data_IF_427750977448
#
_entry.id   IF_427750977448
#
_cell.length_a   1.000
_cell.length_b   1.000
_cell.length_c   1.000
_cell.angle_alpha   90.00
_cell.angle_beta   90.00
_cell.angle_gamma   90.00
#
_symmetry.space_group_name_H-M   'P 1'
#
loop_
_entity.id
_entity.type
_entity.pdbx_description
1 polymer ?
#
# COMPACT_ATOMS: atom_id res chain seq x y z
N UNK A 1 -49.41 -19.41 -36.54
CA UNK A 1 -49.72 -20.89 -35.79
C UNK A 1 -50.45 -20.33 -34.68
N UNK A 2 -51.72 -21.32 -34.55
CA UNK A 2 -52.75 -21.04 -34.39
C UNK A 2 -52.92 -21.72 -32.28
N UNK A 3 -51.93 -20.74 -31.84
CA UNK A 3 -52.29 -21.47 -30.22
C UNK A 3 -53.35 -21.25 -29.62
N UNK A 4 -53.86 -22.00 -29.05
CA UNK A 4 -55.81 -22.24 -28.51
C UNK A 4 -55.36 -20.96 -27.57
N UNK A 5 -56.77 -20.22 -27.55
CA UNK A 5 -56.62 -19.42 -26.29
C UNK A 5 -56.48 -19.90 -24.66
N UNK A 6 -55.92 -20.01 -23.27
CA UNK A 6 -55.82 -20.41 -22.41
C UNK A 6 -54.57 -20.46 -21.73
N UNK A 7 -54.45 -20.75 -20.26
CA UNK A 7 -52.97 -20.71 -20.16
C UNK A 7 -52.60 -21.78 -20.42
N UNK A 8 -51.12 -21.36 -20.97
CA UNK A 8 -49.41 -21.93 -21.24
C UNK A 8 -49.29 -21.85 -20.29
N UNK A 9 -48.54 -23.38 -20.05
CA UNK A 9 -47.49 -23.68 -19.10
C UNK A 9 -46.01 -23.86 -19.92
N UNK A 10 -44.78 -23.38 -20.13
CA UNK A 10 -43.88 -23.43 -19.98
C UNK A 10 -42.81 -24.15 -19.40
N UNK A 11 -42.77 -25.07 -19.07
CA UNK A 11 -41.19 -25.92 -18.21
C UNK A 11 -40.14 -26.24 -19.37
N UNK A 12 -39.21 -26.12 -18.38
CA UNK A 12 -37.48 -26.46 -19.13
C UNK A 12 -37.71 -28.36 -19.06
N UNK A 13 -37.38 -29.12 -19.69
CA UNK A 13 -37.22 -30.25 -19.33
C UNK A 13 -36.25 -30.74 -18.49
N UNK A 14 -34.93 -30.06 -18.32
CA UNK A 14 -34.48 -30.43 -16.92
C UNK A 14 -34.82 -29.27 -15.63
N UNK A 15 -35.55 -30.01 -14.36
CA UNK A 15 -36.40 -29.46 -13.78
C UNK A 15 -35.19 -28.38 -12.89
N UNK A 16 -33.67 -28.89 -13.38
CA UNK A 16 -32.77 -27.46 -12.22
C UNK A 16 -32.31 -26.28 -13.11
N UNK A 17 -33.12 -26.38 -14.19
CA UNK A 17 -33.12 -25.07 -15.43
C UNK A 17 -34.07 -24.24 -14.89
N UNK A 18 -34.23 -23.22 -15.39
CA UNK A 18 -35.40 -22.08 -15.69
C UNK A 18 -35.25 -21.62 -16.59
N UNK A 19 -36.16 -21.31 -17.48
CA UNK A 19 -35.55 -20.08 -18.72
C UNK A 19 -36.20 -18.51 -18.35
N UNK A 20 -35.27 -17.68 -18.72
CA UNK A 20 -35.76 -16.67 -18.60
C UNK A 20 -36.49 -16.08 -19.76
N UNK A 21 -37.80 -15.16 -19.80
CA UNK A 21 -38.43 -15.22 -20.88
C UNK A 21 -39.04 -13.67 -20.95
N UNK A 22 -38.52 -13.21 -22.09
CA UNK A 22 -39.21 -11.61 -22.17
C UNK A 22 -40.12 -11.97 -23.22
N UNK A 23 -41.68 -11.70 -22.66
CA UNK A 23 -43.08 -11.40 -23.38
C UNK A 23 -43.08 -10.27 -23.89
N UNK A 24 -42.92 -9.87 -25.21
CA UNK A 24 -43.51 -8.61 -25.63
C UNK A 24 -45.03 -9.05 -26.30
N UNK A 25 -45.58 -7.86 -25.38
CA UNK A 25 -47.09 -7.86 -25.98
C UNK A 25 -47.90 -6.22 -25.93
N UNK A 26 -48.35 -6.27 -26.42
CA UNK A 26 -49.39 -5.12 -27.18
C UNK A 26 -50.63 -5.16 -26.36
N UNK A 27 -50.85 -4.46 -25.20
CA UNK A 27 -52.06 -3.92 -24.35
C UNK A 27 -52.09 -2.13 -23.66
N UNK A 28 -53.14 -1.74 -24.08
CA UNK A 28 -52.98 -0.18 -23.47
C UNK A 28 -51.85 0.45 -23.68
N UNK A 29 -51.28 0.54 -25.05
CA UNK A 29 -49.41 0.98 -25.06
C UNK A 29 -48.89 0.60 -24.45
N UNK A 30 -48.76 0.29 -23.50
CA UNK A 30 -47.55 0.08 -22.36
C UNK A 30 -46.74 -1.38 -22.35
N UNK A 31 -46.07 -1.41 -22.89
CA UNK A 31 -45.31 -3.00 -22.89
C UNK A 31 -44.37 -2.95 -21.14
N UNK A 32 -44.48 -4.73 -21.08
CA UNK A 32 -43.57 -4.75 -19.25
C UNK A 32 -43.44 -6.16 -20.16
N UNK A 33 -41.77 -5.93 -18.73
CA UNK A 33 -41.13 -7.03 -18.74
C UNK A 33 -41.40 -7.31 -17.32
N UNK A 34 -41.28 -9.10 -17.28
CA UNK A 34 -41.35 -9.16 -15.90
C UNK A 34 -40.44 -9.92 -16.22
N UNK A 35 -39.07 -10.11 -15.25
CA UNK A 35 -37.53 -10.84 -15.53
C UNK A 35 -38.62 -11.72 -14.40
N UNK A 36 -38.90 -13.35 -14.95
CA UNK A 36 -39.15 -14.55 -13.83
C UNK A 36 -37.88 -15.44 -14.10
N UNK A 37 -37.14 -15.91 -12.70
CA UNK A 37 -36.26 -16.67 -12.94
C UNK A 37 -35.12 -17.50 -13.43
N UNK A 38 -34.25 -17.00 -13.47
CA UNK A 38 -33.44 -17.89 -14.28
C UNK A 38 -32.56 -18.32 -13.18
N UNK A 39 -32.37 -19.84 -13.88
CA UNK A 39 -31.68 -20.83 -12.96
C UNK A 39 -31.10 -21.78 -14.09
N UNK A 40 -29.66 -21.46 -13.96
CA UNK A 40 -29.01 -22.36 -14.76
C UNK A 40 -29.01 -23.71 -13.99
N UNK A 41 -28.41 -25.34 -14.91
CA UNK A 41 -28.12 -26.11 -14.37
C UNK A 41 -26.92 -26.16 -13.44
N UNK A 42 -27.19 -26.27 -12.20
CA UNK A 42 -25.94 -26.01 -11.25
C UNK A 42 -24.56 -26.71 -12.06
N UNK A 43 -23.36 -26.47 -12.39
CA UNK A 43 -22.40 -26.66 -12.89
C UNK A 43 -21.65 -27.76 -12.15
N UNK A 44 -21.85 -28.97 -12.47
CA UNK A 44 -21.21 -30.58 -11.90
C UNK A 44 -19.66 -30.36 -11.52
N UNK A 45 -19.33 -29.65 -12.43
CA UNK A 45 -17.75 -29.57 -12.37
C UNK A 45 -17.49 -28.44 -10.76
N UNK A 46 -16.04 -28.57 -10.54
CA UNK A 46 -15.58 -27.57 -9.32
C UNK A 46 -14.77 -26.72 -10.01
N UNK A 47 -14.76 -25.35 -10.03
CA UNK A 47 -14.29 -23.78 -10.42
C UNK A 47 -13.44 -23.50 -8.90
N UNK A 48 -11.73 -22.89 -9.14
CA UNK A 48 -11.45 -22.49 -8.26
C UNK A 48 -11.17 -20.76 -8.66
N UNK A 49 -11.20 -19.81 -7.78
CA UNK A 49 -10.96 -18.42 -8.14
C UNK A 49 -10.06 -18.11 -6.80
N UNK A 50 -9.15 -17.00 -7.01
CA UNK A 50 -8.61 -16.51 -5.83
C UNK A 50 -8.57 -15.05 -6.27
N UNK A 51 -9.20 -14.15 -5.07
CA UNK A 51 -8.87 -12.55 -4.86
C UNK A 51 -8.65 -12.69 -3.73
N UNK A 52 -8.00 -11.13 -3.82
CA UNK A 52 -7.49 -10.36 -2.39
C UNK A 52 -8.40 -10.18 -2.02
N UNK A 53 -8.05 -10.74 -0.30
CA UNK A 53 -8.90 -10.22 0.95
C UNK A 53 -8.20 -8.69 1.17
N UNK A 54 -7.13 -8.72 1.71
CA UNK A 54 -6.22 -7.46 1.84
C UNK A 54 -5.33 -7.40 0.64
N UNK A 55 -5.25 -6.07 -0.16
CA UNK A 55 -4.71 -6.22 -1.12
C UNK A 55 -3.22 -5.90 -0.91
N UNK A 56 -2.80 -4.98 0.35
CA UNK A 56 -1.81 -5.16 0.69
C UNK A 56 -1.66 -4.61 2.42
N UNK A 57 -0.35 -5.14 3.12
CA UNK A 57 -0.04 -4.87 4.27
C UNK A 57 1.49 -3.94 4.38
N UNK A 58 1.59 -3.63 5.58
CA UNK A 58 2.80 -2.90 6.11
C UNK A 58 3.95 -4.42 6.35
N UNK A 59 5.18 -4.22 6.30
CA UNK A 59 6.21 -5.39 6.68
C UNK A 59 5.98 -5.63 8.07
N UNK A 60 5.63 -4.07 8.67
CA UNK A 60 5.76 -4.43 10.32
C UNK A 60 4.80 -4.58 10.92
N UNK A 61 4.02 -4.11 12.15
CA UNK A 61 3.36 -4.76 12.44
C UNK A 61 1.85 -4.97 12.77
N UNK A 62 0.93 -4.80 11.47
CA UNK A 62 -0.03 -4.78 10.67
C UNK A 62 -0.68 -6.09 10.10
N UNK A 63 -0.30 -7.36 10.12
CA UNK A 63 -0.23 -8.31 10.02
C UNK A 63 0.14 -9.17 8.48
N UNK A 64 -0.04 -10.38 8.33
CA UNK A 64 0.22 -11.03 7.07
C UNK A 64 -1.37 -10.33 5.95
N UNK A 65 -0.73 -10.17 4.61
CA UNK A 65 -1.61 -10.17 3.39
C UNK A 65 -1.97 -11.28 3.17
N UNK A 66 -3.64 -11.24 2.89
CA UNK A 66 -4.53 -12.67 2.77
C UNK A 66 -5.12 -12.48 1.38
N UNK A 67 -5.28 -13.62 0.39
CA UNK A 67 -6.00 -13.83 -0.15
C UNK A 67 -7.30 -14.77 0.19
N UNK A 68 -8.83 -14.59 -0.01
CA UNK A 68 -9.58 -16.11 -0.32
C UNK A 68 -9.31 -17.09 -1.72
N UNK A 69 -9.64 -18.21 -1.73
CA UNK A 69 -9.96 -19.10 -2.57
C UNK A 69 -11.48 -19.38 -2.84
N UNK A 70 -11.89 -19.29 -3.71
CA UNK A 70 -13.01 -19.27 -3.57
C UNK A 70 -13.41 -20.77 -4.34
N UNK A 71 -14.51 -21.40 -4.20
CA UNK A 71 -14.77 -22.94 -5.01
C UNK A 71 -16.16 -22.62 -5.10
N UNK A 72 -16.46 -22.60 -6.49
CA UNK A 72 -17.85 -22.69 -7.11
C UNK A 72 -18.17 -23.90 -7.89
N UNK A 73 -18.89 -23.93 -8.51
CA UNK A 73 -20.02 -24.94 -9.01
C UNK A 73 -20.35 -26.02 -8.20
N UNK A 74 -19.47 -27.43 -8.21
CA UNK A 74 -19.99 -28.54 -7.36
C UNK A 74 -19.30 -28.00 -5.84
N UNK A 75 -19.92 -28.16 -5.11
CA UNK A 75 -19.13 -27.19 -3.39
C UNK A 75 -19.55 -28.96 -2.85
N UNK A 76 -20.56 -30.00 -3.47
CA UNK A 76 -21.01 -30.93 -1.87
C UNK A 76 -20.05 -32.19 -1.71
N UNK A 77 -18.69 -32.03 -2.06
CA UNK A 77 -17.71 -33.09 -1.69
C UNK A 77 -16.52 -32.19 -1.70
N UNK A 78 -15.42 -32.72 -0.53
CA UNK A 78 -14.14 -32.38 0.13
C UNK A 78 -13.32 -32.27 -1.29
N UNK A 79 -12.60 -30.95 -1.10
CA UNK A 79 -11.11 -30.86 -2.09
C UNK A 79 -10.26 -30.23 -1.60
N UNK A 80 -9.31 -30.14 -2.30
CA UNK A 80 -7.73 -29.35 -1.90
C UNK A 80 -7.48 -29.30 -2.78
N UNK A 81 -6.53 -27.85 -2.96
CA UNK A 81 -5.74 -26.82 -4.06
C UNK A 81 -4.32 -26.43 -3.83
N UNK A 82 -3.52 -26.29 -4.46
CA UNK A 82 -2.29 -25.69 -4.04
C UNK A 82 -1.90 -24.22 -4.80
N UNK A 83 -1.62 -23.47 -3.74
CA UNK A 83 -1.65 -21.78 -4.43
C UNK A 83 0.02 -21.85 -4.12
N UNK A 84 0.34 -20.66 -4.42
CA UNK A 84 2.12 -20.53 -4.19
C UNK A 84 2.28 -19.17 -4.69
N UNK A 85 3.50 -18.61 -4.23
CA UNK A 85 3.71 -17.19 -4.50
C UNK A 85 4.43 -17.12 -5.70
N UNK A 86 4.33 -16.54 -6.90
CA UNK A 86 5.04 -16.15 -8.08
C UNK A 86 5.45 -14.20 -7.79
N UNK A 87 6.49 -14.05 -8.53
CA UNK A 87 7.31 -12.80 -8.55
C UNK A 87 6.14 -12.08 -9.65
N UNK A 88 5.94 -11.23 -9.34
CA UNK A 88 5.42 -10.41 -10.40
C UNK A 88 6.32 -9.68 -11.47
N UNK A 89 5.67 -9.35 -12.78
CA UNK A 89 6.40 -8.74 -13.74
C UNK A 89 6.22 -7.27 -14.14
N UNK A 90 5.88 -6.54 -12.75
CA UNK A 90 5.40 -5.01 -12.39
C UNK A 90 6.91 -4.55 -12.07
N UNK A 91 7.14 -3.38 -12.62
CA UNK A 91 8.34 -2.23 -12.14
C UNK A 91 8.89 -2.95 -10.92
N UNK A 92 8.12 -2.70 -9.88
CA UNK A 92 8.04 -2.87 -8.85
C UNK A 92 7.81 -4.22 -7.95
N UNK A 93 8.60 -5.28 -8.32
CA UNK A 93 8.29 -6.47 -7.88
C UNK A 93 9.18 -6.56 -6.89
N UNK A 94 8.27 -7.59 -5.90
CA UNK A 94 8.85 -7.98 -4.40
C UNK A 94 9.66 -8.86 -4.74
N UNK A 95 11.23 -9.68 -4.89
CA UNK A 95 12.34 -10.28 -4.60
C UNK A 95 12.12 -11.88 -3.36
N UNK A 96 11.99 -12.51 -4.30
CA UNK A 96 12.13 -13.74 -3.20
C UNK A 96 13.46 -14.11 -3.00
N UNK A 97 13.20 -13.61 -1.49
CA UNK A 97 14.63 -14.07 -0.49
C UNK A 97 15.01 -13.06 0.15
N UNK A 98 15.04 -12.20 -0.41
CA UNK A 98 15.03 -10.75 0.50
C UNK A 98 13.80 -10.03 0.99
N UNK A 99 12.54 -9.93 0.21
CA UNK A 99 11.17 -9.66 0.61
C UNK A 99 10.38 -10.43 1.49
N UNK A 100 10.21 -10.98 0.27
CA UNK A 100 9.43 -12.26 0.91
C UNK A 100 10.05 -13.81 0.51
N UNK A 101 9.90 -14.76 1.57
CA UNK A 101 10.10 -16.25 1.46
C UNK A 101 9.15 -16.82 0.30
N UNK A 102 9.37 -17.52 -0.56
CA UNK A 102 8.28 -18.78 -1.19
C UNK A 102 7.51 -19.32 -0.57
N UNK A 103 6.06 -18.96 -0.61
CA UNK A 103 5.48 -19.84 0.14
C UNK A 103 4.15 -20.65 -0.92
N UNK A 104 4.43 -21.96 -0.72
CA UNK A 104 3.00 -22.80 -0.49
C UNK A 104 2.32 -23.22 0.39
N UNK A 105 1.05 -22.99 -0.45
CA UNK A 105 -0.01 -23.39 0.97
C UNK A 105 -0.65 -24.73 0.05
N UNK A 106 -1.61 -25.36 0.67
CA UNK A 106 -2.35 -26.33 0.68
C UNK A 106 -3.56 -26.17 1.32
N UNK A 107 -4.82 -25.48 0.44
CA UNK A 107 -5.86 -25.25 0.81
C UNK A 107 -6.93 -26.12 0.54
N UNK A 108 -7.91 -26.67 1.87
CA UNK A 108 -8.80 -27.85 2.10
C UNK A 108 -9.63 -26.90 2.06
N UNK A 109 -10.89 -27.66 1.31
CA UNK A 109 -12.68 -27.35 2.10
C UNK A 109 -12.96 -28.73 2.46
N UNK A 110 -14.06 -28.42 2.91
CA UNK A 110 -14.68 -29.24 3.70
C UNK A 110 -16.24 -29.47 2.53
N UNK A 111 -17.01 -30.63 2.63
CA UNK A 111 -18.14 -30.92 1.86
C UNK A 111 -19.08 -29.50 2.11
N UNK A 112 -19.41 -28.75 1.38
CA UNK A 112 -20.56 -27.62 1.63
C UNK A 112 -19.69 -26.15 1.57
N UNK A 113 -18.09 -26.01 1.94
CA UNK A 113 -17.43 -25.34 2.14
C UNK A 113 -17.00 -24.38 0.37
N UNK A 114 -17.24 -23.16 0.48
CA UNK A 114 -17.22 -22.82 -0.73
C UNK A 114 -15.55 -21.73 -0.82
N UNK A 115 -15.29 -21.07 0.37
CA UNK A 115 -14.27 -20.53 0.47
C UNK A 115 -13.71 -21.16 1.52
N UNK A 116 -11.80 -20.16 1.67
CA UNK A 116 -11.06 -20.27 2.29
C UNK A 116 -10.03 -19.07 2.18
N UNK A 117 -9.36 -18.83 3.72
CA UNK A 117 -8.38 -17.52 3.38
C UNK A 117 -7.11 -18.44 3.47
N UNK A 118 -6.18 -18.00 3.04
CA UNK A 118 -4.57 -17.76 3.05
C UNK A 118 -3.70 -16.71 3.41
N UNK A 119 -2.76 -16.81 4.30
CA UNK A 119 -1.83 -15.84 4.81
C UNK A 119 -0.82 -15.67 4.07
N UNK A 120 -0.48 -14.50 3.77
CA UNK A 120 1.13 -14.46 3.34
C UNK A 120 1.82 -13.53 3.96
N UNK A 121 3.13 -13.65 4.25
CA UNK A 121 3.51 -12.81 5.00
C UNK A 121 5.14 -12.63 4.37
N UNK A 122 5.59 -11.17 4.77
CA UNK A 122 6.86 -10.60 4.07
C UNK A 122 7.92 -10.39 5.21
N UNK A 123 9.09 -10.53 5.48
CA UNK A 123 10.30 -9.96 6.13
C UNK A 123 10.13 -8.45 6.15
N UNK A 124 10.67 -8.07 7.25
CA UNK A 124 10.39 -7.10 8.06
C UNK A 124 12.01 -6.46 8.50
N UNK A 125 12.56 -5.67 7.79
CA UNK A 125 13.61 -4.47 8.05
C UNK A 125 13.66 -3.43 8.56
N UNK A 126 15.12 -2.53 8.43
CA UNK A 126 14.75 -1.22 8.80
C UNK A 126 15.15 -0.34 7.60
N UNK A 127 15.63 -0.85 6.21
CA UNK A 127 15.54 -0.26 5.18
C UNK A 127 14.59 0.14 4.13
N UNK A 128 14.81 1.81 3.49
CA UNK A 128 13.43 2.03 3.52
C UNK A 128 13.38 1.51 1.63
N UNK A 129 12.32 1.32 1.35
CA UNK A 129 12.29 0.96 0.34
C UNK A 129 10.63 1.74 -0.46
N UNK A 130 10.78 1.00 -1.52
CA UNK A 130 9.21 1.13 -2.39
C UNK A 130 8.11 0.32 -2.28
N UNK A 131 7.01 1.30 -2.43
CA UNK A 131 5.71 -0.11 -2.64
C UNK A 131 6.14 -1.07 -3.46
N UNK A 132 6.26 -2.58 -2.83
CA UNK A 132 6.49 -3.76 -4.10
C UNK A 132 5.34 -4.90 -3.97
N UNK A 133 5.20 -4.97 -5.07
CA UNK A 133 4.09 -6.36 -5.45
C UNK A 133 4.60 -7.12 -5.34
N UNK A 134 3.73 -8.50 -4.92
CA UNK A 134 3.84 -9.89 -5.53
C UNK A 134 2.43 -10.72 -5.79
N UNK A 135 2.20 -12.06 -6.88
CA UNK A 135 1.64 -12.15 -7.46
C UNK A 135 1.02 -13.58 -6.31
N UNK A 136 0.25 -14.28 -6.21
CA UNK A 136 -0.44 -15.88 -5.95
C UNK A 136 -0.92 -16.48 -6.61
N UNK A 137 -0.54 -17.25 -6.80
CA UNK A 137 -1.61 -17.93 -8.25
C UNK A 137 -1.65 -20.04 -8.13
N UNK A 138 -2.31 -20.23 -8.82
CA UNK A 138 -2.71 -21.91 -8.15
C UNK A 138 -1.38 -22.67 -8.52
N UNK A 139 -1.06 -23.58 -8.11
CA UNK A 139 0.10 -24.27 -8.77
C UNK A 139 0.04 -24.76 -10.04
N UNK A 140 0.89 -25.12 -10.67
CA UNK A 140 1.10 -25.43 -11.92
C UNK A 140 0.47 -27.31 -11.87
N UNK A 141 0.15 -27.82 -13.25
CA UNK A 141 0.09 -29.21 -13.49
C UNK A 141 -0.83 -29.93 -12.27
N UNK A 142 -1.63 -29.14 -11.59
CA UNK A 142 -3.20 -29.36 -10.79
C UNK A 142 -4.26 -29.88 -11.58
N UNK A 143 -5.06 -31.37 -11.18
CA UNK A 143 -5.92 -31.91 -12.05
C UNK A 143 -6.95 -31.08 -11.55
N UNK A 144 -6.97 -29.26 -11.44
CA UNK A 144 -8.56 -28.85 -11.40
C UNK A 144 -8.97 -27.95 -12.31
N UNK A 145 -10.21 -27.19 -12.46
CA UNK A 145 -10.95 -26.16 -13.03
C UNK A 145 -10.40 -25.28 -12.69
N UNK A 146 -9.54 -24.19 -13.21
CA UNK A 146 -9.11 -22.86 -12.68
C UNK A 146 -10.51 -21.83 -13.45
N UNK A 147 -11.10 -21.24 -12.35
CA UNK A 147 -11.98 -19.87 -12.92
C UNK A 147 -11.50 -18.62 -12.88
N UNK A 148 -11.78 -17.71 -13.30
CA UNK A 148 -11.14 -16.13 -13.63
C UNK A 148 -11.52 -15.54 -12.09
N UNK A 149 -11.17 -14.53 -11.48
CA UNK A 149 -9.36 -14.60 -11.75
C UNK A 149 -9.03 -16.00 -11.04
N UNK A 150 -7.85 -16.31 -11.75
CA UNK A 150 -6.88 -17.28 -11.75
C UNK A 150 -5.35 -17.03 -10.85
N UNK A 151 -5.80 -15.91 -10.13
CA UNK A 151 -4.14 -15.15 -9.41
C UNK A 151 -4.65 -13.61 -9.11
N UNK A 152 -3.77 -13.41 -7.77
CA UNK A 152 -4.33 -12.41 -6.83
C UNK A 152 -3.05 -11.34 -7.09
N UNK A 153 -2.95 -10.05 -6.97
CA UNK A 153 -1.74 -9.45 -7.08
C UNK A 153 -1.82 -9.12 -5.78
N UNK A 154 -0.40 -8.69 -4.83
CA UNK A 154 -0.32 -8.40 -3.47
C UNK A 154 0.59 -7.55 -3.22
N UNK A 155 0.59 -6.36 -2.76
CA UNK A 155 1.44 -5.36 -2.11
C UNK A 155 2.18 -5.55 -0.56
N UNK A 156 3.48 -5.11 -0.79
CA UNK A 156 4.33 -4.93 0.38
C UNK A 156 4.13 -3.28 0.53
N UNK A 157 3.53 -2.77 1.58
CA UNK A 157 4.17 -1.50 2.43
C UNK A 157 5.08 -1.15 3.30
N UNK A 158 6.30 -0.14 2.85
CA UNK A 158 7.29 -0.04 3.73
C UNK A 158 7.04 0.72 4.73
N UNK A 159 7.29 0.64 5.98
CA UNK A 159 7.30 1.38 6.83
C UNK A 159 8.17 2.02 7.56
N UNK A 160 9.71 2.04 7.29
CA UNK A 160 10.71 2.43 7.33
C UNK A 160 10.75 3.56 7.41
N UNK A 161 11.44 4.68 7.99
CA UNK A 161 11.69 6.06 7.31
C UNK A 161 13.51 5.85 7.75
N UNK A 162 13.78 7.06 6.60
CA UNK A 162 15.14 7.21 6.97
C UNK A 162 16.00 7.86 8.01
N UNK A 163 16.72 7.58 8.44
CA UNK A 163 17.04 8.38 9.67
C UNK A 163 17.95 9.36 9.47
N UNK A 164 16.70 10.21 9.66
CA UNK A 164 17.18 12.17 9.97
C UNK A 164 18.34 11.96 11.35
N UNK A 165 19.67 12.18 11.11
CA UNK A 165 19.99 12.98 12.21
C UNK A 165 20.04 14.34 12.21
N UNK A 166 19.46 14.92 13.48
CA UNK A 166 19.76 16.65 13.14
C UNK A 166 20.67 17.13 14.21
N UNK A 167 21.63 17.87 13.68
CA UNK A 167 22.64 18.29 14.57
C UNK A 167 22.30 19.83 14.74
N UNK A 168 22.59 20.04 16.03
CA UNK A 168 22.28 21.15 16.85
C UNK A 168 23.16 22.29 16.42
N UNK A 169 22.99 23.39 15.88
CA UNK A 169 23.77 24.56 15.40
C UNK A 169 24.22 25.57 17.00
N UNK A 170 25.78 25.25 16.95
CA UNK A 170 25.76 25.96 18.30
C UNK A 170 26.72 27.47 17.77
N UNK A 171 26.35 28.39 18.52
CA UNK A 171 27.11 29.92 18.06
C UNK A 171 27.54 30.09 18.93
N UNK A 172 29.18 30.21 19.18
CA UNK A 172 29.81 30.53 20.47
C UNK A 172 30.59 32.19 19.70
N UNK A 173 29.92 32.92 20.71
CA UNK A 173 30.47 34.49 20.75
C UNK A 173 31.91 34.19 21.93
N UNK A 174 33.15 34.85 21.06
CA UNK A 174 33.86 34.61 21.80
C UNK A 174 34.61 36.05 22.24
N UNK A 175 34.47 36.72 23.60
CA UNK A 175 35.08 37.37 24.16
C UNK A 175 36.49 38.08 23.60
N UNK A 176 37.01 38.57 22.85
CA UNK A 176 38.81 39.20 23.11
C UNK A 176 38.47 40.27 23.90
N UNK A 177 39.84 40.80 24.03
CA UNK A 177 40.20 42.07 24.91
C UNK A 177 40.43 42.99 23.90
N UNK A 178 40.48 42.70 22.79
CA UNK A 178 40.00 43.94 21.73
C UNK A 178 39.10 44.73 21.35
N UNK A 179 38.28 45.70 20.50
CA UNK A 179 37.38 45.95 19.96
C UNK A 179 37.03 45.45 19.00
N UNK A 180 37.04 44.09 18.77
CA UNK A 180 37.16 43.11 17.56
C UNK A 180 35.98 42.27 18.33
N UNK A 181 35.44 41.37 18.05
CA UNK A 181 33.96 40.11 19.04
C UNK A 181 34.47 39.40 17.77
N UNK A 182 34.83 37.96 17.96
CA UNK A 182 34.99 37.08 16.87
C UNK A 182 33.97 36.10 17.22
N UNK A 183 32.85 35.76 16.01
CA UNK A 183 31.94 34.78 16.18
C UNK A 183 32.51 33.64 15.48
N UNK A 184 32.52 32.33 15.50
CA UNK A 184 32.86 30.87 15.09
C UNK A 184 31.38 30.42 15.36
N UNK A 185 30.83 29.92 14.19
CA UNK A 185 29.64 29.23 13.69
C UNK A 185 30.32 27.80 13.64
N UNK A 186 30.07 27.09 14.04
CA UNK A 186 30.32 25.20 13.78
C UNK A 186 28.69 25.43 12.58
N UNK A 187 28.84 25.20 10.94
CA UNK A 187 27.97 24.23 10.43
C UNK A 187 28.33 22.82 10.28
N UNK A 188 27.47 22.28 10.46
CA UNK A 188 27.34 20.30 10.59
C UNK A 188 27.06 20.35 8.69
N UNK A 189 27.89 19.51 7.93
CA UNK A 189 27.88 19.18 6.40
C UNK A 189 27.51 18.02 6.44
N UNK A 190 26.52 17.43 5.71
CA UNK A 190 26.24 16.31 5.54
C UNK A 190 27.40 15.71 3.67
N UNK A 191 28.10 14.84 3.45
CA UNK A 191 28.69 14.33 2.37
C UNK A 191 27.58 13.17 2.26
N UNK A 192 26.90 13.00 1.25
CA UNK A 192 26.24 11.61 0.64
C UNK A 192 27.35 11.05 -0.12
N UNK A 193 28.25 10.10 0.15
CA UNK A 193 28.73 9.45 -0.40
C UNK A 193 27.88 7.86 -0.83
N UNK A 194 27.44 7.14 -2.03
CA UNK A 194 26.73 6.67 -2.40
C UNK A 194 27.37 5.27 -1.58
N UNK A 195 25.95 4.39 -1.14
CA UNK A 195 25.93 3.24 -0.87
C UNK A 195 26.48 2.40 0.35
N UNK A 196 25.67 1.62 1.54
CA UNK A 196 26.39 1.10 2.83
C UNK A 196 26.48 2.20 4.16
N UNK A 197 25.12 2.88 4.78
CA UNK A 197 24.99 2.71 5.88
C UNK A 197 25.47 3.56 6.66
N UNK A 198 26.79 4.28 6.60
CA UNK A 198 27.30 4.98 6.92
C UNK A 198 27.90 6.64 6.81
N UNK A 199 26.44 7.49 7.33
CA UNK A 199 27.02 9.52 7.38
C UNK A 199 28.18 9.31 8.12
N UNK A 200 29.04 9.83 7.71
CA UNK A 200 30.47 10.43 8.40
C UNK A 200 30.22 12.01 8.46
N UNK A 201 29.66 12.43 9.84
CA UNK A 201 29.48 13.90 9.92
C UNK A 201 30.70 14.44 9.65
N UNK A 202 30.75 15.91 8.58
CA UNK A 202 32.22 16.75 8.81
C UNK A 202 31.77 17.55 9.30
N UNK A 203 32.68 18.73 9.84
CA UNK A 203 32.11 19.70 10.59
C UNK A 203 33.52 20.82 9.73
N UNK A 204 33.00 22.00 9.01
CA UNK A 204 33.24 23.10 8.98
C UNK A 204 33.46 24.70 10.03
N UNK A 205 34.39 24.79 10.29
CA UNK A 205 34.55 26.03 11.28
C UNK A 205 34.75 27.21 10.43
N UNK A 206 33.69 28.58 10.14
CA UNK A 206 34.05 29.60 9.34
C UNK A 206 33.96 30.66 11.05
N UNK A 207 35.00 31.45 10.88
CA UNK A 207 35.47 32.39 11.69
C UNK A 207 35.01 33.71 11.33
N UNK A 208 34.28 34.68 11.85
CA UNK A 208 33.87 35.71 11.35
C UNK A 208 34.61 37.27 11.96
N UNK A 209 35.35 37.98 12.10
CA UNK A 209 35.24 38.61 12.41
C UNK A 209 34.56 39.92 12.73
N UNK A 210 34.08 40.50 13.41
CA UNK A 210 32.82 41.99 13.26
C UNK A 210 33.44 42.47 14.34
N UNK A 211 33.78 44.00 13.90
CA UNK A 211 34.32 45.18 14.23
C UNK A 211 32.24 45.81 14.66
N UNK A 212 32.77 45.55 15.99
CA UNK A 212 31.90 46.75 16.78
C UNK A 212 32.45 48.19 16.77
N UNK A 213 31.92 49.04 16.41
CA UNK A 213 32.09 50.39 16.45
C UNK A 213 31.21 50.94 17.41
N UNK A 214 31.73 51.19 18.63
CA UNK A 214 30.84 51.88 19.49
C UNK A 214 31.37 53.50 19.54
N UNK A 215 30.36 53.91 18.51
CA UNK A 215 29.88 55.36 19.11
C UNK A 215 29.50 55.95 20.26
N UNK A 216 30.59 56.39 20.67
CA UNK A 216 30.96 56.94 22.28
C UNK A 216 29.54 58.65 21.86
N UNK A 217 28.68 58.86 22.82
CA UNK A 217 28.23 60.20 22.24
C UNK A 217 29.17 60.88 23.34
N UNK A 218 29.31 61.82 22.59
CA UNK A 218 30.22 63.32 22.75
C UNK A 218 28.99 63.96 23.65
N UNK A 219 29.46 63.95 25.43
CA UNK A 219 28.66 64.92 26.55
C UNK A 219 29.01 66.10 26.35
N UNK A 220 28.43 66.92 25.01
CA UNK A 220 28.61 68.59 25.22
C UNK A 220 28.00 69.29 26.19
N UNK A 221 29.07 69.77 27.76
CA UNK A 221 28.64 70.08 28.89
C UNK A 221 29.62 71.41 28.19
N UNK A 222 28.43 72.51 27.52
CA UNK A 222 28.37 73.72 28.01
C UNK A 222 27.96 74.51 28.97
N UNK A 223 28.90 74.51 29.51
CA UNK A 223 28.85 75.46 31.01
C UNK A 223 28.42 76.79 31.02
N UNK A 224 27.55 77.10 31.26
CA UNK A 224 26.75 78.21 30.96
C UNK A 224 26.46 79.15 32.15
N UNK A 225 27.39 79.53 33.04
CA UNK A 225 27.16 80.46 34.24
C UNK A 225 27.33 81.98 33.90
N UNK A 226 26.69 82.73 34.12
CA UNK A 226 26.21 84.14 34.52
C UNK A 226 27.37 84.66 35.19
N UNK A 227 27.65 86.29 34.14
CA UNK A 227 27.80 87.28 35.25
C UNK A 227 27.76 87.85 36.59
N UNK A 228 28.28 87.85 37.74
CA UNK A 228 28.11 88.96 38.29
C UNK A 228 29.02 90.20 38.58
N UNK A 229 28.72 91.38 38.67
CA UNK A 229 29.01 92.52 38.07
C UNK A 229 29.91 93.00 39.59
N UNK A 230 30.71 93.74 38.84
CA UNK A 230 30.91 95.20 40.22
C UNK A 230 31.03 96.74 39.29
#
# INVERSE_FOLDING_TARGET
MNISQGTHLLRHADPNCSFSAVLFGWGEQKGYAYPAGFGMRPIAETFYTIEPLIPSAREGTMGPVSVTVYKSGNVSAASSVEITTVMSSKINAATIGTDLQAQTSNVSFAAGQASAVVNFHFFNDDEPEQFEMFLVGFVEGQNINIGMPSQAELGIIDDDSLSSIEFPISISVIPSTSNAKSISTIIPTTSTGHSSSRIIPSYSITTSLITVTSSMPVDDDTDSIGSMGH
#
